data_IF_399863055359
#
_entry.id   IF_399863055359
#
_cell.length_a   1.000
_cell.length_b   1.000
_cell.length_c   1.000
_cell.angle_alpha   90.00
_cell.angle_beta   90.00
_cell.angle_gamma   90.00
#
_symmetry.space_group_name_H-M   'P 1'
#
loop_
_entity.id
_entity.type
_entity.pdbx_description
1 polymer ?
#
# COMPACT_ATOMS: atom_id res chain seq x y z
N UNK A 1 -4.17 23.06 2.75
CA UNK A 1 -4.91 22.19 2.91
C UNK A 1 -4.50 20.82 2.90
N UNK A 2 -4.83 19.80 3.34
CA UNK A 2 -4.39 17.96 3.63
C UNK A 2 -4.50 17.49 2.37
N UNK A 3 -3.63 16.60 1.75
CA UNK A 3 -3.25 15.98 0.63
C UNK A 3 -3.04 14.90 0.88
N UNK A 4 -2.95 14.18 2.37
CA UNK A 4 -2.36 12.71 3.11
C UNK A 4 -3.36 11.83 1.90
N UNK A 5 -3.03 10.79 1.53
CA UNK A 5 -3.67 9.82 0.90
C UNK A 5 -3.54 8.62 1.56
N UNK A 6 -4.72 7.57 1.33
CA UNK A 6 -4.52 6.41 1.63
C UNK A 6 -5.01 5.56 0.57
N UNK A 7 -4.72 4.77 -0.20
CA UNK A 7 -4.92 3.53 -1.38
C UNK A 7 -5.38 2.33 -0.69
N UNK A 8 -6.48 1.79 -0.63
CA UNK A 8 -6.70 0.49 -0.31
C UNK A 8 -7.03 -0.43 -0.81
N UNK A 9 -5.85 -1.93 -0.76
CA UNK A 9 -5.99 -3.01 -1.46
C UNK A 9 -6.25 -3.90 -1.04
N UNK A 10 -7.79 -4.60 -1.53
CA UNK A 10 -7.83 -5.63 -0.29
C UNK A 10 -8.16 -7.05 -1.90
N UNK A 11 -7.41 -6.41 -3.16
CA UNK A 11 -7.66 -7.87 -4.16
C UNK A 11 -6.24 -8.46 -4.57
N UNK A 12 -6.59 -9.94 -4.80
CA UNK A 12 -5.27 -9.97 -4.97
C UNK A 12 -5.18 -10.41 -6.79
N UNK A 13 -5.87 -9.42 -7.18
CA UNK A 13 -5.61 -9.56 -8.77
C UNK A 13 -4.66 -8.46 -9.56
N UNK A 14 -3.19 -8.22 -9.80
CA UNK A 14 -2.25 -7.80 -10.03
C UNK A 14 -2.63 -6.47 -10.71
N UNK A 15 -3.93 -6.51 -11.22
CA UNK A 15 -3.99 -5.00 -12.04
C UNK A 15 -4.48 -4.24 -11.33
N UNK A 16 -4.98 -4.43 -9.99
CA UNK A 16 -5.82 -3.51 -8.67
C UNK A 16 -4.31 -3.11 -8.33
N UNK A 17 -3.72 -4.00 -8.00
CA UNK A 17 -2.26 -3.23 -7.25
C UNK A 17 -1.46 -2.31 -8.10
N UNK A 18 -1.13 -2.79 -9.51
CA UNK A 18 -0.25 -1.74 -10.88
C UNK A 18 -1.73 -0.08 -10.61
N UNK A 19 -2.86 -0.19 -11.02
CA UNK A 19 -3.79 0.83 -10.72
C UNK A 19 -3.65 1.39 -9.43
N UNK A 20 -3.85 1.09 -8.36
CA UNK A 20 -3.06 1.70 -6.98
C UNK A 20 -1.58 2.33 -7.34
N UNK A 21 -0.87 1.55 -7.66
CA UNK A 21 0.54 2.45 -8.36
C UNK A 21 0.72 3.61 -9.31
N UNK A 22 -0.11 2.82 -9.92
CA UNK A 22 -0.87 4.47 -11.24
C UNK A 22 -1.50 5.32 -10.30
N UNK A 23 -2.25 5.23 -9.69
CA UNK A 23 -2.84 6.03 -8.91
C UNK A 23 -1.70 7.13 -7.67
N UNK A 24 -0.87 6.26 -7.55
CA UNK A 24 -0.38 7.23 -6.36
C UNK A 24 0.78 8.04 -7.04
N UNK A 25 1.16 7.35 -8.55
CA UNK A 25 2.30 8.49 -8.87
C UNK A 25 1.78 9.71 -9.69
N UNK A 26 0.36 9.36 -10.43
CA UNK A 26 -0.71 10.45 -10.68
C UNK A 26 -0.72 11.54 -9.65
N UNK A 27 -0.99 11.12 -8.18
CA UNK A 27 -1.44 11.73 -7.57
C UNK A 27 0.36 13.04 -6.70
N UNK A 28 0.98 12.40 -7.01
CA UNK A 28 2.18 13.29 -6.85
C UNK A 28 3.05 13.91 -8.21
N UNK A 29 2.48 13.51 -8.63
CA UNK A 29 2.42 14.54 -10.23
C UNK A 29 1.37 15.30 -10.21
N UNK A 30 0.44 15.50 -9.84
CA UNK A 30 -0.44 16.26 -10.05
C UNK A 30 -0.64 16.74 -9.30
N UNK A 31 0.35 17.19 -8.13
CA UNK A 31 0.91 17.83 -7.21
C UNK A 31 1.99 18.24 -6.53
N UNK A 32 2.46 19.63 -7.66
CA UNK A 32 4.02 19.30 -7.74
C UNK A 32 3.94 20.84 -6.70
N UNK A 33 4.66 20.52 -5.85
CA UNK A 33 5.21 21.22 -4.74
C UNK A 33 4.63 21.26 -3.21
N UNK A 34 3.55 20.32 -3.25
CA UNK A 34 2.99 20.25 -2.38
C UNK A 34 3.48 18.78 -1.21
N UNK A 35 3.47 19.22 -0.08
CA UNK A 35 3.97 18.29 0.76
C UNK A 35 3.15 17.01 1.72
N UNK A 36 2.63 15.94 1.38
CA UNK A 36 2.12 15.16 2.07
C UNK A 36 3.07 13.89 1.89
N UNK A 37 1.53 13.14 2.68
CA UNK A 37 1.64 11.23 2.96
C UNK A 37 1.27 10.47 1.84
N UNK A 38 1.67 9.74 1.38
CA UNK A 38 0.69 8.23 0.77
C UNK A 38 1.12 6.85 1.49
N UNK A 39 0.14 6.91 1.75
CA UNK A 39 0.14 5.31 2.54
C UNK A 39 -0.87 4.47 1.74
N UNK A 40 -0.56 3.15 1.22
CA UNK A 40 -0.97 2.06 1.50
C UNK A 40 -0.98 0.66 1.79
N UNK A 41 -2.51 0.55 2.51
CA UNK A 41 -2.70 -0.31 3.02
C UNK A 41 -3.37 -1.57 2.15
N UNK A 42 -2.77 -3.15 2.31
CA UNK A 42 -3.27 -4.34 1.58
C UNK A 42 -3.55 -5.29 2.66
N UNK A 43 -4.86 -5.67 2.84
CA UNK A 43 -5.54 -6.93 3.63
C UNK A 43 -6.04 -7.96 2.84
N UNK A 44 -6.68 -8.79 3.54
CA UNK A 44 -6.82 -9.94 2.87
C UNK A 44 -6.02 -10.63 1.81
N UNK A 45 -6.91 -11.05 0.80
CA UNK A 45 -5.50 -11.68 -0.04
C UNK A 45 -4.79 -11.01 -1.12
N UNK A 46 -5.24 -9.69 -0.98
CA UNK A 46 -3.77 -8.79 -1.41
C UNK A 46 -2.63 -9.19 -1.06
N UNK A 47 -2.43 -9.20 0.47
CA UNK A 47 -0.93 -9.65 0.23
C UNK A 47 -0.03 -10.36 -0.24
N UNK A 48 -0.87 -11.37 -0.77
CA UNK A 48 -0.35 -12.20 -1.35
C UNK A 48 0.51 -11.92 -2.72
N UNK A 49 0.40 -10.45 -3.22
CA UNK A 49 1.38 -9.75 -4.18
C UNK A 49 2.06 -9.33 -3.87
N UNK A 50 2.75 -9.66 -2.33
CA UNK A 50 3.49 -8.05 -2.12
C UNK A 50 4.76 -9.75 -1.65
N UNK A 51 4.90 -10.72 -2.07
CA UNK A 51 6.22 -12.00 -1.90
C UNK A 51 7.14 -11.41 -2.96
N UNK A 52 7.84 -11.74 -2.67
CA UNK A 52 9.75 -11.68 -3.82
C UNK A 52 9.90 -12.31 -4.92
N UNK A 53 8.26 -13.40 -5.28
CA UNK A 53 7.73 -13.75 -6.10
C UNK A 53 7.38 -13.28 -7.13
N UNK A 54 6.80 -12.10 -6.69
CA UNK A 54 6.07 -11.12 -8.06
C UNK A 54 7.60 -10.22 -8.06
N UNK A 55 8.12 -10.36 -8.45
CA UNK A 55 9.30 -9.41 -8.95
C UNK A 55 9.37 -8.21 -9.68
N UNK A 56 8.61 -8.02 -10.50
CA UNK A 56 8.15 -7.12 -11.42
C UNK A 56 7.31 -6.11 -10.64
N UNK A 57 5.76 -6.70 -9.41
CA UNK A 57 5.22 -6.51 -8.62
C UNK A 57 6.28 -5.04 -7.72
N UNK A 58 7.12 -6.02 -7.64
CA UNK A 58 8.37 -5.53 -5.90
C UNK A 58 9.11 -4.33 -6.87
N UNK A 59 9.55 -4.62 -8.03
CA UNK A 59 10.08 -3.51 -8.55
C UNK A 59 9.16 -1.80 -8.47
N UNK A 60 8.34 -2.26 -9.40
CA UNK A 60 7.25 -1.05 -9.18
C UNK A 60 7.03 -0.61 -7.94
N UNK A 61 7.14 -1.48 -6.90
CA UNK A 61 6.50 -1.10 -5.54
C UNK A 61 7.92 -0.21 -4.81
N UNK A 62 8.81 -0.61 -5.24
CA UNK A 62 10.54 0.32 -4.67
C UNK A 62 10.45 1.28 -5.20
N UNK A 63 10.16 1.36 -6.65
CA UNK A 63 9.66 3.01 -7.40
C UNK A 63 8.52 3.77 -6.73
N UNK A 64 7.70 3.72 -6.15
CA UNK A 64 6.99 4.12 -5.60
C UNK A 64 7.17 4.59 -4.59
N UNK A 65 7.76 3.65 -3.51
CA UNK A 65 8.37 3.78 -2.25
C UNK A 65 9.25 5.08 -2.01
N UNK A 66 10.27 4.86 -3.38
CA UNK A 66 10.95 6.04 -3.81
C UNK A 66 10.58 7.26 -3.65
N UNK A 67 9.30 7.27 -4.00
CA UNK A 67 8.69 8.60 -4.41
C UNK A 67 7.93 8.71 -3.17
N UNK A 68 8.14 8.55 -2.00
CA UNK A 68 7.18 8.72 -0.98
C UNK A 68 6.17 7.56 -0.39
N UNK A 69 5.85 6.80 -1.02
CA UNK A 69 4.51 5.51 -0.98
C UNK A 69 5.20 4.90 0.27
N UNK A 70 4.42 4.53 1.82
CA UNK A 70 4.53 3.86 2.57
C UNK A 70 3.39 2.67 2.76
N UNK A 71 4.35 1.81 2.53
CA UNK A 71 3.49 0.01 1.99
C UNK A 71 3.01 -0.34 3.52
N UNK A 72 2.08 -0.59 3.80
CA UNK A 72 1.62 -1.40 4.93
C UNK A 72 0.69 -2.57 5.01
N UNK A 73 0.88 -3.95 5.14
CA UNK A 73 0.62 -4.99 5.31
C UNK A 73 -0.49 -5.86 6.70
N UNK A 74 -1.56 -5.86 6.45
CA UNK A 74 -2.25 -6.57 7.18
C UNK A 74 -1.46 -7.95 8.33
N UNK A 75 -0.88 -8.10 9.38
CA UNK A 75 -0.41 -9.31 10.15
C UNK A 75 -1.77 -10.11 9.94
N UNK A 76 -2.72 -10.03 10.44
CA UNK A 76 -3.66 -10.83 10.40
C UNK A 76 -3.96 -11.44 8.92
N UNK A 77 -3.73 -11.13 7.78
CA UNK A 77 -4.27 -11.73 6.34
C UNK A 77 -2.88 -11.83 6.00
N UNK A 78 -1.69 -11.88 6.49
CA UNK A 78 -0.40 -12.62 6.15
C UNK A 78 -0.54 -13.52 6.97
N UNK A 79 -0.56 -13.77 8.15
CA UNK A 79 -1.23 -15.32 8.68
C UNK A 79 -2.49 -16.23 8.48
N UNK A 80 -3.25 -15.67 7.93
CA UNK A 80 -4.51 -16.19 6.55
C UNK A 80 -4.14 -16.82 5.42
N UNK A 81 -2.86 -16.27 4.78
CA UNK A 81 -2.64 -16.87 4.08
C UNK A 81 -1.27 -17.59 3.86
N UNK A 82 -0.50 -18.00 5.43
CA UNK A 82 0.47 -18.49 5.53
C UNK A 82 1.62 -18.01 4.82
N UNK A 83 1.97 -16.48 4.75
CA UNK A 83 2.97 -15.61 4.51
C UNK A 83 3.56 -15.58 5.43
N UNK A 84 5.16 -15.83 5.27
CA UNK A 84 6.26 -15.34 6.49
C UNK A 84 6.67 -13.89 5.90
N UNK A 85 6.73 -12.86 7.50
CA UNK A 85 7.49 -11.78 6.64
C UNK A 85 8.73 -11.99 6.06
N UNK A 86 9.71 -12.79 6.31
CA UNK A 86 10.93 -12.99 5.53
C UNK A 86 10.85 -13.21 3.81
N UNK A 87 9.32 -13.31 3.13
CA UNK A 87 9.15 -13.35 1.96
C UNK A 87 8.50 -12.11 1.39
N UNK A 88 8.12 -11.06 1.91
CA UNK A 88 7.68 -10.01 1.57
C UNK A 88 9.30 -9.33 1.01
N UNK A 89 8.60 -8.38 0.15
CA UNK A 89 8.93 -7.63 -0.31
C UNK A 89 10.27 -6.37 0.49
N UNK A 90 11.71 -6.08 0.29
CA UNK A 90 12.37 -5.00 1.33
C UNK A 90 11.07 -3.81 1.25
N UNK A 91 11.14 -3.15 2.54
CA UNK A 91 10.44 -1.87 2.84
C UNK A 91 9.01 -2.16 2.95
N UNK A 92 8.22 -3.17 2.77
CA UNK A 92 7.00 -2.99 3.67
C UNK A 92 6.84 -3.67 4.93
N UNK A 93 6.13 -2.73 5.43
CA UNK A 93 6.11 -2.58 7.27
C UNK A 93 4.66 -3.75 7.24
N UNK A 94 5.09 -4.42 8.20
CA UNK A 94 3.70 -5.20 8.74
C UNK A 94 2.83 -4.19 10.08
N UNK A 95 1.32 -3.81 10.19
CA UNK A 95 1.05 -3.43 10.84
C UNK A 95 -0.24 -4.81 11.69
N UNK A 96 -0.38 -4.54 12.84
CA UNK A 96 -1.31 -5.79 13.23
C UNK A 96 -2.51 -6.22 12.65
N UNK A 97 -3.50 -5.24 12.29
CA UNK A 97 -4.61 -4.86 11.57
C UNK A 97 -5.14 -4.27 10.40
N UNK A 98 -4.92 -4.28 9.56
CA UNK A 98 -5.22 -3.50 8.21
C UNK A 98 -6.37 -2.05 8.47
N UNK A 99 -7.48 -3.35 9.00
CA UNK A 99 -8.70 -2.40 9.08
C UNK A 99 -8.86 -1.32 10.05
N UNK A 100 -7.95 -1.42 10.94
CA UNK A 100 -7.60 -0.88 12.01
C UNK A 100 -6.94 0.43 11.93
N UNK A 101 -5.94 -0.05 10.83
CA UNK A 101 -4.67 1.25 10.18
C UNK A 101 -5.73 1.78 9.50
N UNK A 102 -6.18 1.99 8.47
CA UNK A 102 -7.40 2.51 7.71
C UNK A 102 -8.12 3.44 8.56
N UNK A 103 -9.24 3.34 9.21
CA UNK A 103 -9.69 3.96 10.57
C UNK A 103 -8.59 4.82 10.67
N UNK A 104 -7.38 4.53 11.43
CA UNK A 104 -6.43 5.57 12.36
C UNK A 104 -5.82 6.82 11.39
N UNK A 105 -5.77 6.20 9.88
CA UNK A 105 -5.52 6.88 8.74
C UNK A 105 -6.36 8.32 8.52
N UNK A 106 -7.50 7.57 8.66
CA UNK A 106 -8.89 8.42 7.85
C UNK A 106 -9.30 9.64 9.24
N UNK A 107 -9.11 8.72 10.42
CA UNK A 107 -9.05 10.11 11.61
C UNK A 107 -7.96 10.76 11.66
N UNK A 108 -7.05 11.08 10.96
CA UNK A 108 -5.88 11.64 10.84
C UNK A 108 -6.32 12.65 9.80
N UNK A 109 -7.11 12.54 8.66
CA UNK A 109 -7.69 13.22 7.80
C UNK A 109 -7.12 12.90 6.15
N UNK A 110 -6.38 11.50 6.36
CA UNK A 110 -6.42 10.78 5.03
C UNK A 110 -7.62 10.54 4.66
N UNK A 111 -7.93 10.97 3.06
CA UNK A 111 -8.55 10.69 1.64
C UNK A 111 -8.31 9.59 1.57
N UNK A 112 -9.95 8.25 1.39
CA UNK A 112 -9.40 7.57 1.04
C UNK A 112 -9.58 6.82 -0.38
N UNK A 113 -9.12 6.33 -1.42
CA UNK A 113 -9.32 5.85 -2.33
C UNK A 113 -8.82 4.25 -2.23
N UNK A 114 -10.15 3.61 -2.91
CA UNK A 114 -10.05 1.92 -3.05
C UNK A 114 -10.09 1.84 -4.57
N UNK A 115 -8.92 1.51 -5.28
CA UNK A 115 -8.65 1.47 -6.83
C UNK A 115 -9.17 0.46 -7.18
#
# INVERSE_FOLDING_TARGET
MNYDLLLHVDSDDPKVLNLAFNNAANYKNGLPGESFRMVLVANGPAVRLFTKEHADLAARGAELTSMGLDIRLCANALKSNDISSDALWPGCRVVPAGVVEIVHLQREGFAYIKP
#
